data_IF_334975713642
#
_entry.id   IF_334975713642
#
_cell.length_a   1.000
_cell.length_b   1.000
_cell.length_c   1.000
_cell.angle_alpha   90.00
_cell.angle_beta   90.00
_cell.angle_gamma   90.00
#
_symmetry.space_group_name_H-M   'P 1'
#
loop_
_entity.id
_entity.type
_entity.pdbx_description
1 polymer ?
#
# COMPACT_ATOMS: atom_id res chain seq x y z
N UNK A 1 -14.12 -58.21 25.30
CA UNK A 1 -13.16 -57.42 24.23
C UNK A 1 -13.22 -56.75 23.51
N UNK A 2 -12.57 -55.42 23.80
CA UNK A 2 -12.87 -54.18 22.61
C UNK A 2 -12.19 -54.65 20.81
N UNK A 3 -12.98 -54.13 20.34
CA UNK A 3 -12.74 -53.94 18.81
C UNK A 3 -12.89 -52.93 18.38
N UNK A 4 -12.25 -51.87 18.31
CA UNK A 4 -12.33 -50.10 17.96
C UNK A 4 -12.60 -50.02 16.66
N UNK A 5 -13.51 -49.15 16.59
CA UNK A 5 -14.01 -48.32 15.69
C UNK A 5 -13.20 -46.95 15.30
N UNK A 6 -11.82 -47.22 14.30
CA UNK A 6 -11.42 -46.14 13.49
C UNK A 6 -12.12 -45.54 12.85
N UNK A 7 -12.98 -44.13 13.25
CA UNK A 7 -13.44 -43.31 12.77
C UNK A 7 -12.02 -42.78 12.07
N UNK A 8 -11.72 -42.23 10.86
CA UNK A 8 -10.90 -41.81 9.80
C UNK A 8 -10.67 -40.34 10.32
N UNK A 9 -10.28 -39.73 11.53
CA UNK A 9 -9.60 -37.79 11.68
C UNK A 9 -9.37 -37.26 10.27
N UNK A 10 -10.37 -36.65 9.87
CA UNK A 10 -9.89 -36.07 8.65
C UNK A 10 -9.11 -34.30 8.96
N UNK A 11 -8.01 -34.70 9.22
CA UNK A 11 -7.55 -33.03 9.70
C UNK A 11 -8.12 -32.27 8.29
N UNK A 12 -8.30 -31.28 8.54
CA UNK A 12 -8.42 -30.04 7.49
C UNK A 12 -7.17 -29.50 7.33
N UNK A 13 -7.06 -30.28 5.73
CA UNK A 13 -5.71 -29.57 5.68
C UNK A 13 -6.29 -28.28 5.05
N UNK A 14 -4.96 -27.16 5.85
CA UNK A 14 -5.02 -25.96 5.93
C UNK A 14 -4.55 -25.62 4.49
N UNK A 15 -5.37 -25.21 3.60
CA UNK A 15 -4.59 -24.67 2.21
C UNK A 15 -4.81 -23.23 2.81
N UNK A 16 -3.64 -22.84 3.09
CA UNK A 16 -3.51 -21.02 2.77
C UNK A 16 -3.62 -20.48 1.58
N UNK A 17 -4.91 -20.13 1.24
CA UNK A 17 -4.66 -19.35 -0.11
C UNK A 17 -5.14 -18.38 0.38
N UNK A 18 -4.00 -17.44 0.55
CA UNK A 18 -4.79 -16.01 0.32
C UNK A 18 -5.97 -15.73 -0.29
N UNK A 19 -7.39 -15.40 0.35
CA UNK A 19 -8.65 -15.44 0.00
C UNK A 19 -8.88 -13.44 -0.12
N UNK A 20 -8.43 -12.67 -1.59
CA UNK A 20 -9.00 -11.35 -1.99
C UNK A 20 -10.24 -11.41 -1.94
N UNK A 21 -10.87 -12.11 -1.80
CA UNK A 21 -12.79 -12.08 -1.49
C UNK A 21 -12.45 -11.01 -0.12
N UNK A 22 -13.17 -10.10 -0.14
CA UNK A 22 -13.23 -8.92 0.69
C UNK A 22 -13.76 -9.07 2.04
N UNK A 23 -12.28 -8.61 2.62
CA UNK A 23 -12.14 -8.61 4.78
C UNK A 23 -13.45 -8.23 5.52
N UNK A 24 -13.96 -8.31 6.80
CA UNK A 24 -14.57 -7.49 7.31
C UNK A 24 -14.37 -6.49 7.61
N UNK A 25 -15.42 -5.24 7.66
CA UNK A 25 -14.69 -3.83 7.52
C UNK A 25 -15.42 -3.40 9.03
N UNK A 26 -14.12 -2.43 9.29
CA UNK A 26 -14.55 -1.79 10.69
C UNK A 26 -14.46 -0.45 10.45
N UNK A 27 -15.33 0.08 11.30
CA UNK A 27 -15.78 1.65 11.30
C UNK A 27 -14.43 2.47 12.32
N UNK A 28 -13.74 3.24 11.40
CA UNK A 28 -12.69 3.91 12.01
C UNK A 28 -12.91 5.48 12.45
N UNK A 29 -14.18 6.02 11.70
CA UNK A 29 -14.69 7.16 11.72
C UNK A 29 -13.40 8.43 11.51
N UNK A 30 -12.07 7.48 10.77
CA UNK A 30 -11.27 9.00 10.09
C UNK A 30 -11.77 9.07 9.00
N UNK A 31 -11.25 10.59 8.73
CA UNK A 31 -11.89 10.82 7.01
C UNK A 31 -11.15 10.53 6.42
N UNK A 32 -9.74 9.86 6.15
CA UNK A 32 -9.07 8.93 5.25
C UNK A 32 -9.00 8.16 5.16
N UNK A 33 -9.53 7.26 6.21
CA UNK A 33 -9.45 5.43 6.47
C UNK A 33 -10.48 5.31 5.12
N UNK A 34 -10.31 4.35 3.85
CA UNK A 34 -11.00 3.94 2.97
C UNK A 34 -10.89 2.69 3.17
N UNK A 35 -11.87 1.74 2.65
CA UNK A 35 -11.82 0.18 2.75
C UNK A 35 -12.60 -0.01 1.51
N UNK A 36 -11.94 -0.70 0.49
CA UNK A 36 -12.26 -1.40 -0.82
C UNK A 36 -13.57 -2.25 -0.08
N UNK A 37 -15.26 -2.55 -0.39
CA UNK A 37 -15.73 -3.72 -0.45
C UNK A 37 -15.58 -4.53 -1.93
N UNK A 38 -15.06 -5.66 -1.75
CA UNK A 38 -15.07 -6.58 -3.00
C UNK A 38 -13.49 -6.52 -3.81
N UNK A 39 -13.59 -6.91 -4.99
CA UNK A 39 -11.88 -6.93 -5.30
C UNK A 39 -11.40 -5.82 -5.91
N UNK A 40 -10.30 -5.67 -5.64
CA UNK A 40 -9.54 -4.83 -6.24
C UNK A 40 -8.54 -4.43 -5.43
N UNK A 41 -7.25 -3.50 -5.62
CA UNK A 41 -6.48 -2.91 -5.07
C UNK A 41 -6.37 -1.38 -4.96
N UNK A 42 -5.99 -0.41 -3.79
CA UNK A 42 -5.38 0.88 -4.34
C UNK A 42 -4.20 0.97 -5.12
N UNK A 43 -4.00 1.55 -6.03
CA UNK A 43 -2.09 2.04 -6.34
C UNK A 43 -1.39 3.13 -5.81
N UNK A 44 -0.53 3.31 -5.69
CA UNK A 44 0.32 3.61 -4.65
C UNK A 44 1.92 3.90 -5.78
N UNK A 45 2.00 5.13 -5.07
CA UNK A 45 3.54 5.35 -5.98
C UNK A 45 4.14 5.50 -5.09
N UNK A 46 5.56 4.81 -5.12
CA UNK A 46 6.96 4.94 -4.01
C UNK A 46 7.59 6.21 -4.32
N UNK A 47 8.70 6.51 -3.57
CA UNK A 47 9.91 7.50 -3.91
C UNK A 47 10.50 7.25 -4.89
N UNK A 48 10.43 5.92 -5.21
CA UNK A 48 11.26 6.01 -6.53
C UNK A 48 10.71 5.71 -8.21
N UNK A 49 9.65 6.61 -7.44
CA UNK A 49 8.35 6.26 -8.73
C UNK A 49 8.01 5.49 -9.29
N UNK A 50 8.20 4.05 -8.59
CA UNK A 50 7.30 2.54 -8.84
C UNK A 50 6.01 2.32 -8.37
N UNK A 51 4.82 2.07 -8.86
CA UNK A 51 3.50 1.43 -8.73
C UNK A 51 3.87 0.16 -7.96
N UNK A 52 2.68 0.36 -7.38
CA UNK A 52 2.75 -0.65 -6.07
C UNK A 52 1.18 -1.04 -5.38
N UNK A 53 0.74 -1.95 -4.89
CA UNK A 53 -0.69 -2.22 -4.93
C UNK A 53 -0.64 -2.14 -3.36
N UNK A 54 -2.30 -2.02 -3.10
CA UNK A 54 -2.21 -2.03 -1.42
C UNK A 54 -3.77 -2.37 -1.30
N UNK A 55 -4.52 -3.11 -0.18
CA UNK A 55 -5.45 -2.76 0.14
C UNK A 55 -5.73 -2.16 1.36
N UNK A 56 -4.57 -1.61 2.16
CA UNK A 56 -4.85 -0.66 3.08
C UNK A 56 -4.82 0.76 2.90
N UNK A 57 -6.52 1.02 3.34
CA UNK A 57 -6.59 2.59 2.84
C UNK A 57 -6.32 3.61 4.22
N UNK A 58 -5.64 3.09 4.71
CA UNK A 58 -5.48 4.16 6.30
C UNK A 58 -4.66 5.31 5.23
N UNK A 59 -5.04 6.38 5.09
CA UNK A 59 -4.35 7.51 4.07
C UNK A 59 -3.96 8.70 5.13
N UNK A 60 -3.59 9.46 5.02
CA UNK A 60 -2.80 10.39 6.00
C UNK A 60 -2.35 11.52 4.79
N UNK A 61 -2.65 12.92 5.03
CA UNK A 61 -2.82 14.01 4.34
C UNK A 61 -0.85 14.49 5.15
N UNK A 62 -0.02 14.63 4.01
CA UNK A 62 1.36 14.99 3.83
C UNK A 62 1.55 16.69 4.48
N UNK A 63 2.75 17.54 4.53
CA UNK A 63 2.69 18.79 4.91
C UNK A 63 2.26 19.86 3.68
N UNK A 64 2.78 18.81 2.43
CA UNK A 64 2.32 19.36 1.00
C UNK A 64 0.96 18.90 0.14
N UNK A 65 0.07 18.74 1.17
CA UNK A 65 -1.41 18.25 0.66
C UNK A 65 -1.60 17.30 0.02
N UNK A 66 -0.72 16.42 -0.21
CA UNK A 66 -0.65 15.34 -0.54
C UNK A 66 -1.04 14.02 -0.21
N UNK A 67 -2.15 13.10 -0.60
CA UNK A 67 -2.68 11.93 0.55
C UNK A 67 -1.75 11.08 -0.43
N UNK A 68 -1.22 10.34 1.41
CA UNK A 68 -0.29 9.34 0.81
C UNK A 68 -0.62 8.36 2.19
N UNK A 69 0.04 6.68 2.13
CA UNK A 69 -0.37 5.82 2.98
C UNK A 69 0.65 6.36 4.60
N UNK A 70 0.50 5.10 5.34
CA UNK A 70 1.18 5.16 6.20
C UNK A 70 2.51 4.99 6.41
N UNK A 71 2.95 4.67 5.54
CA UNK A 71 4.59 4.80 4.90
C UNK A 71 5.25 6.17 4.23
N UNK A 72 4.42 6.70 3.79
CA UNK A 72 4.48 7.57 3.00
C UNK A 72 4.58 7.64 1.66
N UNK A 73 3.67 6.81 0.92
CA UNK A 73 3.45 6.46 -0.58
C UNK A 73 2.52 7.28 -1.18
N UNK A 74 2.52 7.65 -2.06
CA UNK A 74 1.67 8.58 -2.61
C UNK A 74 0.17 8.00 -3.18
N UNK A 75 -1.15 8.13 -2.86
CA UNK A 75 -1.98 7.61 -3.11
C UNK A 75 -2.19 8.40 -4.98
N UNK A 76 -2.69 7.40 -5.76
CA UNK A 76 -2.67 8.00 -7.18
C UNK A 76 -4.07 7.88 -7.42
N UNK A 77 -4.25 8.90 -8.48
CA UNK A 77 -5.62 8.68 -8.70
C UNK A 77 -5.67 8.21 -10.16
N UNK A 78 -6.98 7.59 -10.83
CA UNK A 78 -7.44 6.78 -12.37
C UNK A 78 -6.25 7.55 -13.64
N UNK A 79 -6.48 8.58 -12.89
CA UNK A 79 -5.62 9.67 -14.12
C UNK A 79 -4.23 9.50 -14.00
N UNK A 80 -3.54 8.85 -12.99
CA UNK A 80 -2.43 8.52 -12.78
C UNK A 80 -1.29 9.11 -12.42
N UNK A 81 -2.12 10.11 -11.62
CA UNK A 81 -1.57 11.65 -11.03
C UNK A 81 -1.71 11.39 -9.59
N UNK A 82 -0.46 12.28 -8.23
CA UNK A 82 -0.72 11.83 -7.10
C UNK A 82 -1.78 12.91 -7.14
N UNK A 83 -3.07 12.38 -5.60
CA UNK A 83 -3.94 13.10 -5.41
C UNK A 83 -3.75 14.35 -4.33
N UNK A 84 -3.66 15.08 -5.00
CA UNK A 84 -3.59 16.67 -3.65
C UNK A 84 -4.86 17.91 -3.70
N UNK A 85 -4.58 17.63 -2.24
CA UNK A 85 -6.17 18.30 -1.55
C UNK A 85 -5.67 19.58 -1.86
N UNK A 86 -7.05 20.87 -2.27
CA UNK A 86 -6.77 22.17 -2.42
C UNK A 86 -6.84 23.04 -0.89
N UNK A 87 -5.92 23.86 -1.40
CA UNK A 87 -5.96 24.81 -0.04
C UNK A 87 -7.31 25.73 0.16
N UNK A 88 -7.49 25.26 1.65
CA UNK A 88 -9.07 25.93 2.39
C UNK A 88 -10.44 25.20 1.45
N UNK A 89 -10.24 24.18 0.69
CA UNK A 89 -10.88 23.47 0.13
C UNK A 89 -12.53 22.59 0.75
N UNK A 90 -12.13 23.20 2.58
CA UNK A 90 -13.48 22.41 2.64
C UNK A 90 -13.80 20.95 3.23
N UNK A 91 -14.43 20.27 3.74
CA UNK A 91 -14.37 18.59 4.67
C UNK A 91 -14.22 17.93 2.99
N UNK A 92 -13.15 16.84 2.84
CA UNK A 92 -13.16 15.47 1.94
C UNK A 92 -14.47 15.00 2.29
N UNK A 93 -14.69 14.17 1.13
CA UNK A 93 -15.76 13.42 0.74
C UNK A 93 -15.40 12.64 -0.19
N UNK A 94 -15.45 10.68 0.23
CA UNK A 94 -14.96 9.89 -0.70
C UNK A 94 -16.27 9.18 -1.14
N UNK A 95 -16.86 9.28 -2.14
CA UNK A 95 -18.41 8.58 -2.91
C UNK A 95 -17.57 7.28 -2.92
N UNK A 96 -18.89 6.40 -2.97
CA UNK A 96 -18.85 5.03 -2.89
C UNK A 96 -17.90 4.70 -4.34
N UNK A 97 -18.03 5.12 -5.35
CA UNK A 97 -17.28 4.98 -6.65
C UNK A 97 -16.10 5.68 -6.99
N UNK A 98 -15.34 5.91 -5.35
CA UNK A 98 -14.11 6.35 -5.66
C UNK A 98 -13.64 8.01 -5.42
N UNK A 99 -15.07 8.50 -6.44
CA UNK A 99 -14.70 9.93 -6.89
C UNK A 99 -14.30 10.95 -5.41
N UNK A 100 -13.67 11.60 -5.12
CA UNK A 100 -12.63 12.14 -4.02
C UNK A 100 -13.17 13.96 -4.62
N UNK A 101 -13.88 14.34 -3.59
CA UNK A 101 -14.30 15.69 -3.59
C UNK A 101 -13.77 16.50 -2.50
N UNK A 102 -13.67 17.58 -2.68
CA UNK A 102 -13.24 18.74 -1.53
C UNK A 102 -14.40 20.05 -1.39
N UNK A 103 -15.14 20.00 -0.94
CA UNK A 103 -16.64 20.82 -0.40
C UNK A 103 -17.40 20.35 -1.68
N UNK A 104 -17.15 21.45 -2.80
CA UNK A 104 -17.95 21.52 -4.20
C UNK A 104 -16.69 21.27 -4.95
N UNK A 105 -15.79 21.15 -4.89
CA UNK A 105 -14.77 21.01 -5.81
C UNK A 105 -14.37 19.43 -6.38
N UNK A 106 -14.43 18.75 -7.03
CA UNK A 106 -14.10 17.04 -7.44
C UNK A 106 -12.46 17.58 -7.56
N UNK A 107 -11.95 16.43 -6.77
CA UNK A 107 -10.57 16.20 -7.00
C UNK A 107 -9.60 15.63 -7.68
N UNK A 108 -10.60 14.26 -7.67
CA UNK A 108 -10.06 13.11 -8.89
C UNK A 108 -11.05 12.10 -8.66
N UNK A 109 -10.79 10.69 -8.97
CA UNK A 109 -10.94 9.49 -8.71
C UNK A 109 -9.94 8.83 -8.07
N UNK A 110 -10.10 7.54 -6.66
CA UNK A 110 -8.87 7.29 -6.37
C UNK A 110 -8.87 5.92 -7.29
N UNK A 111 -7.45 5.49 -7.61
CA UNK A 111 -6.95 4.29 -8.47
C UNK A 111 -7.25 3.25 -7.95
N UNK A 112 -8.13 2.65 -8.46
CA UNK A 112 -8.17 1.16 -7.44
C UNK A 112 -8.13 0.08 -8.91
N UNK A 113 -7.77 -0.77 -8.99
CA UNK A 113 -7.19 -1.75 -9.89
C UNK A 113 -7.65 -3.06 -9.70
N UNK A 114 -7.80 -4.00 -9.96
CA UNK A 114 -8.69 -4.89 -10.29
C UNK A 114 -6.95 -5.85 -11.08
N UNK A 115 -6.75 -7.32 -10.59
CA UNK A 115 -5.37 -7.97 -10.99
C UNK A 115 -6.35 -9.33 -11.30
N UNK A 116 -6.14 -9.48 -12.59
CA UNK A 116 -6.93 -10.36 -13.23
C UNK A 116 -6.39 -12.07 -12.63
N UNK A 117 -5.14 -11.90 -12.36
CA UNK A 117 -4.31 -13.24 -11.69
C UNK A 117 -3.62 -13.12 -10.27
N UNK A 118 -4.44 -12.74 -9.38
CA UNK A 118 -3.98 -12.79 -8.37
C UNK A 118 -2.37 -13.28 -7.71
N UNK A 119 -2.47 -14.69 -8.48
CA UNK A 119 -1.45 -15.65 -7.84
C UNK A 119 -0.31 -14.99 -8.31
N UNK A 120 -0.36 -13.95 -9.28
CA UNK A 120 0.86 -13.65 -9.83
C UNK A 120 1.70 -12.43 -8.71
N UNK A 121 0.54 -11.66 -8.00
CA UNK A 121 0.92 -10.72 -7.10
C UNK A 121 2.15 -11.43 -6.14
N UNK A 122 2.80 -10.68 -5.83
CA UNK A 122 3.93 -10.36 -5.09
C UNK A 122 4.10 -9.60 -3.98
N UNK A 123 3.91 -10.06 -2.47
CA UNK A 123 3.66 -9.45 -1.34
C UNK A 123 5.37 -9.06 -1.36
N UNK A 124 4.85 -7.85 -0.71
CA UNK A 124 6.40 -6.77 -0.48
C UNK A 124 6.05 -6.55 1.05
N UNK A 125 7.38 -5.80 1.63
CA UNK A 125 7.12 -5.21 2.90
C UNK A 125 6.35 -4.21 3.07
N UNK A 126 5.35 -3.89 3.86
CA UNK A 126 4.15 -2.84 3.83
C UNK A 126 2.71 -3.81 4.04
N UNK A 127 2.60 -4.61 3.54
CA UNK A 127 1.40 -5.01 3.03
C UNK A 127 0.94 -4.71 1.82
N UNK A 128 2.08 -4.16 1.07
CA UNK A 128 2.02 -3.70 -0.57
C UNK A 128 2.40 -5.05 -1.40
N UNK A 129 1.72 -4.97 -2.57
CA UNK A 129 1.89 -6.13 -3.66
C UNK A 129 2.26 -5.41 -4.65
N UNK A 130 3.02 -6.51 -5.69
CA UNK A 130 3.98 -6.02 -6.75
C UNK A 130 3.33 -6.58 -7.76
N UNK A 131 3.19 -6.36 -9.15
CA UNK A 131 3.31 -6.81 -10.44
C UNK A 131 4.51 -7.28 -10.99
N UNK A 132 5.10 -8.64 -11.48
CA UNK A 132 6.15 -8.86 -12.10
C UNK A 132 6.15 -8.42 -13.86
N UNK A 133 7.09 -7.87 -13.94
CA UNK A 133 7.43 -7.85 -15.55
C UNK A 133 6.87 -8.92 -16.21
N UNK A 134 5.68 -8.17 -17.11
CA UNK A 134 5.38 -9.73 -18.64
C UNK A 134 4.21 -10.10 -17.89
N UNK A 135 3.52 -9.81 -16.97
CA UNK A 135 2.18 -9.92 -16.13
C UNK A 135 1.54 -8.90 -17.00
N UNK A 136 0.07 -8.94 -17.63
CA UNK A 136 -0.72 -8.41 -17.88
C UNK A 136 -1.09 -6.92 -17.06
N UNK A 137 -1.07 -5.58 -17.23
CA UNK A 137 -2.00 -4.85 -16.76
C UNK A 137 -2.75 -4.79 -16.19
N UNK A 138 -2.82 -4.07 -14.93
CA UNK A 138 -3.95 -3.69 -14.14
C UNK A 138 -5.03 -3.59 -15.02
N UNK A 139 -6.30 -4.13 -14.58
CA UNK A 139 -7.45 -3.51 -15.04
C UNK A 139 -8.08 -1.64 -14.33
N UNK A 140 -8.29 -1.13 -14.73
CA UNK A 140 -9.14 -0.12 -13.89
C UNK A 140 -10.74 -0.02 -13.59
N UNK A 141 -10.81 -0.25 -12.52
CA UNK A 141 -12.13 -0.84 -11.86
C UNK A 141 -12.90 0.61 -11.68
N UNK A 142 -13.75 0.51 -12.75
CA UNK A 142 -14.79 2.10 -13.41
C UNK A 142 -15.62 2.72 -12.08
N UNK A 143 -16.36 1.54 -11.22
CA UNK A 143 -17.28 1.48 -10.20
C UNK A 143 -17.02 0.76 -9.32
N UNK A 144 -15.43 1.24 -8.16
CA UNK A 144 -15.24 0.21 -7.13
C UNK A 144 -16.25 0.74 -6.29
N UNK A 145 -16.20 -0.23 -4.68
CA UNK A 145 -17.30 0.16 -4.05
C UNK A 145 -16.65 0.31 -3.05
N UNK A 146 -16.44 1.58 -2.67
CA UNK A 146 -15.27 2.25 -1.80
C UNK A 146 -16.15 2.86 -0.31
N UNK A 147 -15.29 2.62 1.03
CA UNK A 147 -16.34 3.27 2.29
C UNK A 147 -15.37 3.89 2.75
N UNK A 148 -15.96 5.39 3.00
CA UNK A 148 -15.08 6.16 3.54
C UNK A 148 -15.21 6.02 5.65
N UNK A 149 -14.40 6.08 6.17
CA UNK A 149 -14.36 6.11 8.08
C UNK A 149 -14.17 4.45 7.79
N UNK A 150 -13.95 3.42 7.30
CA UNK A 150 -13.57 2.06 7.42
C UNK A 150 -12.53 1.49 6.72
N UNK A 151 -11.62 0.56 7.17
CA UNK A 151 -10.78 -0.27 7.12
C UNK A 151 -11.36 -1.38 6.85
N UNK A 152 -10.49 -1.86 6.25
CA UNK A 152 -10.69 -3.55 6.14
C UNK A 152 -9.52 -4.43 6.80
N UNK A 153 -10.70 -4.90 7.97
CA UNK A 153 -9.93 -6.24 8.55
C UNK A 153 -9.05 -6.76 7.85
N UNK A 154 -7.98 -7.09 8.81
CA UNK A 154 -6.85 -7.78 7.89
C UNK A 154 -7.02 -9.15 8.17
N UNK A 155 -7.95 -9.70 6.81
CA UNK A 155 -7.84 -11.44 7.00
C UNK A 155 -6.42 -12.20 6.49
N UNK A 156 -5.34 -10.89 6.40
CA UNK A 156 -4.18 -11.23 6.29
C UNK A 156 -3.54 -11.62 7.12
N UNK A 157 -3.55 -12.73 7.27
CA UNK A 157 -2.53 -13.66 8.46
C UNK A 157 -1.10 -13.10 8.34
N UNK A 158 -0.75 -12.08 9.83
CA UNK A 158 0.69 -11.72 9.95
C UNK A 158 1.66 -13.21 10.07
N UNK A 159 1.10 -14.52 9.29
CA UNK A 159 2.33 -14.84 9.89
C UNK A 159 3.76 -15.21 8.89
N UNK A 160 3.88 -14.33 8.16
CA UNK A 160 5.46 -14.17 7.85
C UNK A 160 6.23 -12.98 7.89
N UNK A 161 5.75 -12.01 8.90
CA UNK A 161 6.19 -10.45 8.76
C UNK A 161 7.87 -10.88 9.97
N UNK A 162 8.69 -11.98 9.37
CA UNK A 162 9.83 -12.39 10.13
C UNK A 162 11.39 -12.10 9.58
N UNK A 163 11.45 -11.94 7.93
CA UNK A 163 12.54 -12.36 7.67
C UNK A 163 12.96 -10.55 6.73
N UNK A 164 12.56 -10.07 6.46
CA UNK A 164 13.20 -9.20 5.34
C UNK A 164 13.24 -7.70 5.96
N UNK A 165 13.48 -7.50 6.98
CA UNK A 165 14.23 -6.39 8.32
C UNK A 165 15.62 -6.45 8.44
N UNK A 166 16.48 -6.94 7.41
CA UNK A 166 17.83 -6.77 7.33
C UNK A 166 18.29 -6.18 6.34
N UNK A 167 17.88 -5.28 4.98
CA UNK A 167 18.18 -4.93 3.83
C UNK A 167 18.57 -3.46 3.89
N UNK A 168 17.42 -2.35 4.41
CA UNK A 168 17.19 -1.10 4.14
C UNK A 168 18.30 -0.22 4.52
N UNK A 169 19.07 -0.54 6.17
CA UNK A 169 19.57 0.42 6.16
C UNK A 169 20.84 0.74 5.63
N UNK A 170 21.25 -0.42 5.74
CA UNK A 170 22.73 -0.75 5.21
C UNK A 170 23.25 0.48 4.12
N UNK A 171 22.35 0.73 3.28
CA UNK A 171 22.61 1.30 1.86
C UNK A 171 22.20 2.76 1.99
N UNK A 172 21.43 2.88 2.90
CA UNK A 172 21.76 4.64 3.21
C UNK A 172 22.71 5.00 4.29
N UNK A 173 23.05 3.71 5.41
CA UNK A 173 24.68 4.47 6.14
C UNK A 173 25.58 4.51 4.93
N UNK A 174 26.00 3.43 4.52
CA UNK A 174 27.14 3.36 2.93
C UNK A 174 27.09 4.65 2.00
N UNK A 175 25.59 5.04 1.60
CA UNK A 175 26.23 6.18 0.58
C UNK A 175 26.67 6.99 1.62
N UNK A 176 25.98 7.84 2.86
CA UNK A 176 26.58 8.47 3.85
C UNK A 176 27.99 8.67 4.18
N UNK A 177 28.67 7.30 4.98
CA UNK A 177 29.89 6.95 4.80
C UNK A 177 31.04 7.31 3.37
N UNK A 178 30.66 7.53 2.58
CA UNK A 178 31.19 7.67 1.00
C UNK A 178 31.41 8.78 0.58
N UNK A 179 30.22 9.87 0.98
CA UNK A 179 30.02 11.55 0.96
C UNK A 179 31.18 12.13 1.87
N UNK A 180 31.03 11.45 3.13
CA UNK A 180 31.82 12.06 4.32
C UNK A 180 33.58 11.92 4.19
N UNK A 181 33.81 10.72 3.87
CA UNK A 181 34.85 10.52 3.43
C UNK A 181 35.49 11.42 2.23
N UNK A 182 34.88 11.75 1.25
CA UNK A 182 35.38 12.82 -0.31
C UNK A 182 35.34 14.35 0.75
N UNK A 183 34.67 14.42 1.51
CA UNK A 183 34.55 16.04 2.22
C UNK A 183 36.10 16.15 2.87
N UNK A 184 36.31 15.17 4.13
CA UNK A 184 37.22 15.07 4.55
C UNK A 184 38.88 14.40 3.93
N UNK A 185 38.96 13.86 2.79
CA UNK A 185 40.05 14.23 1.66
C UNK A 185 40.30 15.83 0.93
N UNK A 186 38.95 15.76 0.68
CA UNK A 186 38.79 17.66 -0.26
C UNK A 186 39.66 18.60 1.33
N UNK A 187 39.27 18.62 2.44
CA UNK A 187 39.45 19.63 3.32
C UNK A 187 41.43 19.47 3.63
N UNK A 188 41.72 18.23 3.56
CA UNK A 188 42.74 17.98 4.03
C UNK A 188 43.26 18.26 2.63
N UNK A 189 43.28 18.72 1.21
CA UNK A 189 43.78 18.77 0.26
C UNK A 189 44.19 20.40 0.48
N UNK A 190 43.10 21.08 0.79
CA UNK A 190 42.62 22.43 1.22
C UNK A 190 44.06 23.16 2.15
N UNK A 191 43.82 22.48 3.18
CA UNK A 191 44.63 22.91 4.30
C UNK A 191 46.23 22.42 4.29
N UNK A 192 46.65 22.10 2.68
CA UNK A 192 48.29 21.70 2.49
C UNK A 192 48.15 22.90 1.40
N UNK A 193 47.64 23.77 0.99
CA UNK A 193 47.70 24.47 -0.22
C UNK A 193 48.14 25.68 0.28
N UNK A 194 47.18 26.09 1.83
CA UNK A 194 47.89 27.60 2.41
C UNK A 194 48.42 27.21 3.09
#
# INVERSE_FOLDING_TARGET
GHGGDATPMFFPQIVSGIHYGGGETQPTRREFDVAIQGEGFFEVQRPDGSRVYTRSGEFRLRPDRTLVTSSGDEVMSDAGTPIVLLPNGGRVVINQDGMLAQGTAPLGRLAVRRIADTSQLRPVAGGYFVLPPGTPPPESVEDPELLQGYLEASNVTPLREMVDLVLISRAYEANQKVISSVEHQIQKTLDALG
#
